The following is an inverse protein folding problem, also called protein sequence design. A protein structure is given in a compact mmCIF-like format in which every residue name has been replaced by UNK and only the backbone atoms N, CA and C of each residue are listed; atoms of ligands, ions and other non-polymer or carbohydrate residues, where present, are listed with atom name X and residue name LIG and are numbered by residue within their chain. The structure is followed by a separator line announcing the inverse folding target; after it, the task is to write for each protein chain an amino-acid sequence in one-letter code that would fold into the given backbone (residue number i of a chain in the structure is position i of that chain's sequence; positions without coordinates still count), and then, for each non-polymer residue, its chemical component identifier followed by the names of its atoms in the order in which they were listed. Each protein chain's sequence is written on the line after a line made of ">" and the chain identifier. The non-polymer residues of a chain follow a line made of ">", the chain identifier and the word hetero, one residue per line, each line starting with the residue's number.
data_IF_620917888558
#
_entry.id   IF_620917888558
#
_cell.length_a   1.000
_cell.length_b   1.000
_cell.length_c   1.000
_cell.angle_alpha   90.00
_cell.angle_beta   90.00
_cell.angle_gamma   90.00
#
_symmetry.space_group_name_H-M   'P 1'
#
loop_
_entity.id
_entity.type
_entity.pdbx_description
1 polymer ?
#
# COMPACT_ATOMS: atom_id res chain seq x y z
N UNK A 1 2.05 -14.07 -27.43
CA UNK A 1 0.99 -13.64 -26.30
C UNK A 1 1.78 -13.53 -25.09
N UNK A 2 3.03 -13.96 -24.71
CA UNK A 2 4.42 -14.33 -23.64
C UNK A 2 5.00 -12.76 -23.30
N UNK A 3 4.67 -11.77 -23.83
CA UNK A 3 5.02 -10.58 -23.75
C UNK A 3 4.18 -9.52 -22.72
N UNK A 4 3.18 -10.16 -22.89
CA UNK A 4 1.76 -9.46 -22.02
C UNK A 4 1.97 -9.78 -20.76
N UNK A 5 2.06 -11.06 -20.56
CA UNK A 5 1.92 -11.66 -19.59
C UNK A 5 3.33 -11.06 -18.35
N UNK A 6 4.70 -10.98 -19.24
CA UNK A 6 5.18 -10.07 -18.79
C UNK A 6 5.66 -8.92 -18.02
N UNK A 7 4.57 -8.15 -18.29
CA UNK A 7 4.34 -6.35 -18.30
C UNK A 7 3.16 -6.72 -16.72
N UNK A 8 2.52 -7.49 -17.19
CA UNK A 8 1.80 -7.51 -15.83
C UNK A 8 1.97 -7.87 -14.90
N UNK A 9 3.14 -8.94 -14.79
CA UNK A 9 4.07 -9.64 -13.74
C UNK A 9 4.67 -8.50 -13.19
N UNK A 10 5.71 -7.35 -13.92
CA UNK A 10 6.21 -6.33 -13.70
C UNK A 10 5.16 -5.55 -12.93
N UNK A 11 4.18 -5.10 -13.54
CA UNK A 11 3.05 -4.53 -12.93
C UNK A 11 2.69 -4.55 -11.13
N UNK A 12 2.01 -6.16 -11.10
CA UNK A 12 1.67 -6.51 -10.07
C UNK A 12 2.90 -6.50 -8.77
N UNK A 13 3.87 -6.72 -9.33
CA UNK A 13 5.45 -6.48 -7.72
C UNK A 13 5.50 -5.15 -7.85
N UNK A 14 5.63 -3.79 -9.00
CA UNK A 14 5.05 -2.67 -9.06
C UNK A 14 4.20 -2.16 -8.06
N UNK A 15 3.27 -1.86 -8.00
CA UNK A 15 2.23 -1.90 -7.43
C UNK A 15 2.42 -2.35 -5.67
N UNK A 16 2.69 -3.78 -5.31
CA UNK A 16 3.28 -3.93 -3.90
C UNK A 16 4.85 -3.28 -3.72
N UNK A 17 5.15 -3.35 -3.97
CA UNK A 17 6.50 -2.08 -3.86
C UNK A 17 5.97 -0.71 -3.69
N UNK A 18 5.44 -0.09 -4.92
CA UNK A 18 4.34 1.16 -4.23
C UNK A 18 3.67 1.23 -3.27
N UNK A 19 2.94 0.36 -2.73
CA UNK A 19 2.02 0.25 -1.48
C UNK A 19 3.23 0.27 -0.22
N UNK A 20 4.39 -0.54 -0.14
CA UNK A 20 4.51 -0.54 0.71
C UNK A 20 6.03 0.85 1.14
N UNK A 21 6.24 1.36 -0.02
CA UNK A 21 6.38 3.11 -0.38
C UNK A 21 5.62 3.99 0.82
N UNK A 22 4.22 3.71 0.04
CA UNK A 22 3.25 4.78 0.73
C UNK A 22 3.00 4.22 2.20
N UNK A 23 3.17 3.16 2.34
CA UNK A 23 2.69 2.89 4.18
C UNK A 23 3.81 3.61 4.77
N UNK A 24 5.27 3.46 4.05
CA UNK A 24 6.25 3.82 5.21
C UNK A 24 6.17 5.41 5.05
N UNK A 25 5.52 6.21 4.13
CA UNK A 25 5.31 7.88 3.82
C UNK A 25 4.34 7.87 4.81
N UNK A 26 3.17 7.09 4.77
CA UNK A 26 1.81 7.21 5.50
C UNK A 26 2.21 6.90 7.21
N UNK A 27 2.95 6.23 7.41
CA UNK A 27 3.50 6.26 8.91
C UNK A 27 4.09 7.34 9.60
N UNK A 28 5.38 7.63 8.58
CA UNK A 28 5.98 9.08 9.04
C UNK A 28 5.07 10.24 9.10
N UNK A 29 4.27 10.55 7.93
CA UNK A 29 3.51 11.66 8.34
C UNK A 29 2.34 11.52 9.31
N UNK A 30 1.81 10.38 9.62
CA UNK A 30 1.20 10.16 10.86
C UNK A 30 2.43 10.32 12.11
N UNK A 31 3.34 10.25 12.29
CA UNK A 31 4.11 10.38 13.67
C UNK A 31 4.64 11.78 13.11
N UNK A 32 4.83 12.38 11.72
CA UNK A 32 5.30 14.09 12.17
C UNK A 32 3.52 14.72 12.19
N UNK A 33 2.39 14.40 12.36
CA UNK A 33 1.29 14.99 12.81
C UNK A 33 1.17 14.89 13.94
N UNK A 34 1.80 13.71 14.27
CA UNK A 34 1.33 13.53 16.22
C UNK A 34 3.23 14.88 16.83
N UNK A 35 3.85 14.60 16.41
CA UNK A 35 4.96 15.62 17.09
C UNK A 35 4.60 16.85 16.54
N UNK A 36 4.06 17.66 15.33
CA UNK A 36 3.63 18.69 15.38
C UNK A 36 2.66 18.91 16.01
N UNK A 37 1.37 18.53 16.07
CA UNK A 37 0.56 18.64 17.03
C UNK A 37 0.81 19.00 19.17
N UNK A 38 2.08 17.87 18.97
CA UNK A 38 2.52 18.35 20.99
C UNK A 38 3.10 19.77 20.63
N UNK A 39 4.19 20.07 19.08
CA UNK A 39 5.05 21.18 19.44
C UNK A 39 4.49 22.29 19.14
N UNK A 40 3.94 22.71 17.72
CA UNK A 40 2.75 23.43 17.60
C UNK A 40 1.94 23.76 18.78
N UNK A 41 1.07 23.31 19.43
CA UNK A 41 0.82 23.87 20.55
C UNK A 41 1.08 24.43 21.56
N UNK A 42 2.43 24.23 21.59
CA UNK A 42 3.58 25.12 22.40
C UNK A 42 3.89 26.76 21.73
N UNK A 43 3.37 26.51 20.36
CA UNK A 43 4.08 27.74 19.98
C UNK A 43 2.80 29.02 19.77
N UNK A 44 1.88 28.21 19.26
CA UNK A 44 0.47 28.77 18.93
C UNK A 44 0.21 29.19 20.60
N UNK A 45 0.43 28.66 21.90
CA UNK A 45 0.13 28.32 23.22
C UNK A 45 0.23 29.81 23.83
N UNK A 46 2.01 30.20 23.63
CA UNK A 46 1.36 31.54 24.01
C UNK A 46 0.67 32.78 24.05
N UNK A 47 -0.17 32.44 22.65
CA UNK A 47 -0.61 33.61 22.06
C UNK A 47 -2.47 33.23 22.54
N UNK A 48 -2.36 31.95 22.89
CA UNK A 48 -3.82 31.75 23.23
C UNK A 48 -3.50 31.58 24.87
N UNK A 49 -3.17 31.35 25.77
CA UNK A 49 -2.67 31.12 27.06
C UNK A 49 -3.77 31.53 27.65
N UNK A 50 -4.37 32.60 27.40
CA UNK A 50 -5.41 33.48 27.79
C UNK A 50 -6.85 32.92 27.73
N UNK A 51 -7.02 32.07 26.78
CA UNK A 51 -8.21 31.43 26.79
C UNK A 51 -8.54 29.56 26.95
N UNK A 52 -7.52 29.05 27.37
CA UNK A 52 -7.53 28.04 28.09
C UNK A 52 -6.77 26.74 27.27
N UNK A 53 -5.92 26.22 28.17
CA UNK A 53 -5.19 24.54 27.49
C UNK A 53 -4.89 24.33 26.23
N UNK A 54 -4.56 25.49 25.67
CA UNK A 54 -4.10 25.43 24.05
C UNK A 54 -2.55 23.98 23.86
N UNK A 55 -1.77 23.79 24.71
CA UNK A 55 -1.07 22.65 24.51
C UNK A 55 -1.68 21.35 24.50
N UNK A 56 -3.15 21.15 25.38
CA UNK A 56 -3.75 19.94 25.58
C UNK A 56 -4.41 19.80 23.95
N UNK A 57 -5.12 20.68 24.18
CA UNK A 57 -5.58 20.65 22.69
C UNK A 57 -5.07 20.00 21.13
N UNK A 58 -3.78 21.28 21.03
CA UNK A 58 -2.90 20.99 19.84
C UNK A 58 -2.70 19.07 20.19
N UNK A 59 -1.69 18.60 21.16
CA UNK A 59 -1.77 17.44 21.16
C UNK A 59 -2.63 16.41 21.06
N UNK A 60 -3.80 16.50 21.60
CA UNK A 60 -5.05 15.77 20.89
C UNK A 60 -5.82 16.07 19.44
N UNK A 61 -5.31 17.38 18.96
CA UNK A 61 -5.52 17.40 17.73
C UNK A 61 -4.40 16.56 16.79
N UNK A 62 -3.53 16.81 17.40
CA UNK A 62 -2.07 16.19 16.41
C UNK A 62 -2.41 14.64 16.35
N UNK A 63 -2.88 13.49 17.45
CA UNK A 63 -3.18 12.50 18.14
C UNK A 63 -4.05 11.90 16.94
N UNK A 64 -5.56 12.65 16.95
CA UNK A 64 -6.62 12.37 15.82
C UNK A 64 -5.99 12.62 14.65
N UNK A 65 -5.66 13.75 14.02
CA UNK A 65 -5.05 13.88 12.98
C UNK A 65 -3.47 12.40 12.15
N UNK A 66 -3.11 12.37 13.21
CA UNK A 66 -2.35 11.09 13.30
C UNK A 66 -2.94 9.80 13.15
N UNK A 67 -3.90 9.81 13.77
CA UNK A 67 -4.83 8.03 13.75
C UNK A 67 -5.77 8.37 12.48
N UNK A 68 -5.60 9.53 11.79
CA UNK A 68 -6.48 9.47 10.70
C UNK A 68 -5.57 8.62 9.47
N UNK A 69 -4.12 9.46 9.55
CA UNK A 69 -3.14 9.70 8.62
C UNK A 69 -3.25 8.29 8.49
N UNK A 70 -2.57 7.64 9.56
CA UNK A 70 -2.08 5.91 9.79
C UNK A 70 -3.55 4.89 9.33
N UNK A 71 -4.44 5.45 9.73
CA UNK A 71 -5.74 4.14 9.07
C UNK A 71 -5.85 4.41 7.63
N UNK A 72 -6.32 5.90 6.76
CA UNK A 72 -5.71 5.97 5.39
C UNK A 72 -4.37 5.74 5.04
N UNK A 73 -3.63 5.43 5.37
CA UNK A 73 -2.46 5.08 5.05
C UNK A 73 -2.36 3.32 4.41
N UNK A 74 -2.85 2.52 5.84
CA UNK A 74 -2.98 1.47 6.20
C UNK A 74 -3.73 0.88 4.87
N UNK A 75 -5.24 1.57 5.29
CA UNK A 75 -6.21 1.55 3.75
C UNK A 75 -5.84 1.76 2.63
N UNK A 76 -4.95 2.32 2.14
CA UNK A 76 -4.34 3.02 0.74
C UNK A 76 -3.44 1.87 0.59
N UNK A 77 -2.74 0.81 1.46
CA UNK A 77 -1.24 0.25 1.23
C UNK A 77 -2.38 -0.76 0.56
N UNK A 78 -3.58 -1.52 1.95
CA UNK A 78 -4.69 -2.99 1.38
C UNK A 78 -5.06 -2.69 0.09
N UNK A 79 -5.35 -1.49 -0.54
CA UNK A 79 -6.18 -1.43 -1.91
C UNK A 79 -5.12 -1.68 -2.80
N UNK A 80 -3.34 -0.72 -2.51
CA UNK A 80 -2.81 -1.31 -3.61
C UNK A 80 -2.35 -2.55 -3.64
N UNK A 81 -2.02 -3.01 -2.18
CA UNK A 81 -1.13 -4.58 -2.25
C UNK A 81 -2.10 -5.55 -2.85
N UNK A 82 -3.42 -5.36 -2.31
CA UNK A 82 -4.05 -6.72 -2.83
C UNK A 82 -4.95 -6.37 -4.55
N UNK A 83 -5.04 -5.24 -4.91
CA UNK A 83 -4.67 -4.63 -6.66
C UNK A 83 -4.02 -5.72 -7.29
N UNK A 84 -2.22 -5.65 -6.86
CA UNK A 84 -1.23 -6.04 -7.41
C UNK A 84 -1.53 -7.47 -7.36
N UNK A 85 -1.81 -8.03 -5.92
CA UNK A 85 -2.08 -9.72 -5.64
C UNK A 85 -3.20 -10.10 -6.61
N UNK A 86 -4.29 -9.37 -6.87
CA UNK A 86 -5.19 -9.87 -7.84
C UNK A 86 -4.67 -10.10 -8.83
N UNK A 87 -3.96 -9.15 -9.92
CA UNK A 87 -2.96 -9.07 -10.65
C UNK A 87 -2.39 -10.93 -10.88
N UNK A 88 -1.56 -11.30 -9.95
CA UNK A 88 -0.85 -12.13 -9.33
C UNK A 88 -1.83 -13.60 -9.79
N UNK A 89 -2.97 -13.48 -8.98
CA UNK A 89 -3.78 -14.63 -9.07
C UNK A 89 -4.53 -14.66 -10.21
N UNK A 90 -4.94 -13.95 -11.19
CA UNK A 90 -5.04 -13.89 -12.44
C UNK A 90 -4.20 -14.49 -13.41
N UNK A 91 -3.26 -14.17 -12.80
CA UNK A 91 -1.77 -14.91 -14.41
C UNK A 91 -1.81 -16.43 -13.97
N UNK A 92 -1.79 -16.26 -12.37
CA UNK A 92 -1.68 -17.99 -12.14
C UNK A 92 -2.69 -18.82 -12.66
N UNK A 93 -4.21 -18.27 -12.61
CA UNK A 93 -5.04 -19.15 -13.12
C UNK A 93 -5.10 -19.31 -14.80
N UNK A 94 -4.94 -18.47 -15.38
CA UNK A 94 -4.63 -18.37 -16.77
C UNK A 94 -3.45 -19.40 -17.31
N UNK A 95 -2.09 -19.76 -16.10
CA UNK A 95 -1.28 -20.41 -16.67
C UNK A 95 -1.48 -21.76 -16.45
N UNK A 96 -2.21 -21.98 -15.18
CA UNK A 96 -2.57 -23.36 -15.02
C UNK A 96 -4.06 -23.82 -16.11
N UNK A 97 -4.94 -23.06 -16.36
CA UNK A 97 -5.95 -23.43 -17.37
C UNK A 97 -5.11 -23.30 -18.23
N UNK A 98 -4.08 -23.02 -19.33
CA UNK A 98 -3.42 -23.12 -20.13
C UNK A 98 -2.91 -24.41 -20.49
N UNK A 99 -2.39 -24.82 -19.04
CA UNK A 99 -1.65 -26.36 -18.84
C UNK A 99 -2.39 -26.80 -18.80
N UNK A 100 -4.26 -27.06 -18.60
CA UNK A 100 -4.75 -28.46 -18.18
C UNK A 100 -5.53 -28.39 -19.61
N UNK A 101 -5.13 -27.36 -20.36
CA UNK A 101 -6.00 -27.32 -22.13
C UNK A 101 -4.44 -28.44 -22.84
N UNK A 102 -3.59 -28.15 -22.36
CA UNK A 102 -1.95 -28.81 -23.00
C UNK A 102 -2.47 -30.50 -22.52
N UNK A 103 -2.70 -30.65 -21.30
CA UNK A 103 -2.87 -32.19 -21.02
C UNK A 103 -4.27 -32.82 -21.32
N UNK A 104 -5.14 -32.07 -21.75
CA UNK A 104 -6.65 -32.35 -22.11
C UNK A 104 -6.55 -32.68 -23.56
N UNK A 105 -5.80 -32.11 -24.35
CA UNK A 105 -5.00 -32.03 -26.23
C UNK A 105 -4.33 -33.22 -26.24
N UNK A 106 -4.35 -33.88 -25.28
CA UNK A 106 -3.13 -34.96 -25.24
C UNK A 106 -1.37 -34.49 -25.81
N UNK A 107 -1.13 -33.32 -26.08
CA UNK A 107 0.09 -32.55 -25.79
C UNK A 107 1.03 -32.48 -25.43
N UNK A 108 2.33 -32.82 -25.20
CA UNK A 108 3.22 -32.85 -24.36
C UNK A 108 3.16 -31.62 -23.21
N UNK A 109 3.73 -31.99 -22.17
CA UNK A 109 3.34 -30.85 -21.03
C UNK A 109 3.64 -29.41 -21.83
N UNK A 110 3.40 -28.27 -21.47
CA UNK A 110 3.33 -27.27 -21.85
C UNK A 110 4.56 -26.74 -21.76
N UNK A 111 5.54 -26.24 -22.57
CA UNK A 111 7.22 -25.53 -23.02
C UNK A 111 7.23 -24.95 -21.84
N UNK A 112 8.42 -25.15 -21.30
CA UNK A 112 8.83 -24.19 -19.81
C UNK A 112 8.82 -23.09 -20.14
N UNK A 113 7.86 -22.05 -19.59
CA UNK A 113 8.13 -20.77 -20.06
C UNK A 113 9.33 -20.35 -19.55
N UNK A 114 9.80 -19.44 -20.53
CA UNK A 114 11.31 -18.93 -20.36
C UNK A 114 11.45 -17.54 -19.08
N UNK A 115 10.16 -17.51 -18.06
CA UNK A 115 9.94 -16.43 -17.31
C UNK A 115 9.51 -17.62 -15.84
N UNK A 116 9.49 -18.69 -16.20
CA UNK A 116 9.36 -19.76 -14.76
C UNK A 116 9.91 -19.01 -14.03
N UNK A 117 9.74 -19.00 -12.71
CA UNK A 117 10.83 -18.38 -11.72
C UNK A 117 11.62 -19.74 -11.53
#
# INVERSE_FOLDING_TARGET
>A
MEKRFKVLRILATLLKVIAWILLVVGILGAVAAVAGGALGGGALGDTLESLSGGVVVGLLGGIAAGAGLLLGAVLQFVMLYAAGEAISVTLAIEENTREAAYYLRGEPPMPSSPYAP
#
